data_IF_485626073329
#
_entry.id   IF_485626073329
#
_cell.length_a   1.000
_cell.length_b   1.000
_cell.length_c   1.000
_cell.angle_alpha   90.00
_cell.angle_beta   90.00
_cell.angle_gamma   90.00
#
_symmetry.space_group_name_H-M   'P 1'
#
loop_
_entity.id
_entity.type
_entity.pdbx_description
1 polymer ?
#
# COMPACT_ATOMS: atom_id res chain seq x y z
N UNK A 1 -0.62 3.00 9.53
CA UNK A 1 -0.30 3.39 7.88
C UNK A 1 0.06 4.24 7.66
N UNK A 2 1.35 4.94 7.70
CA UNK A 2 1.94 5.85 8.48
C UNK A 2 1.59 7.42 7.60
N UNK A 3 1.66 8.07 8.94
CA UNK A 3 1.06 9.31 8.61
C UNK A 3 1.94 9.56 7.14
N UNK A 4 3.55 9.80 6.96
CA UNK A 4 4.38 9.91 5.68
C UNK A 4 3.72 9.50 4.38
N UNK A 5 3.17 8.26 4.43
CA UNK A 5 2.47 7.66 3.55
C UNK A 5 1.41 8.42 3.38
N UNK A 6 0.60 8.84 4.27
CA UNK A 6 -0.75 9.67 3.91
C UNK A 6 -0.77 11.28 3.10
N UNK A 7 0.97 11.73 3.44
CA UNK A 7 1.08 13.04 3.63
C UNK A 7 2.01 12.94 1.72
N UNK A 8 2.60 12.10 1.02
CA UNK A 8 2.98 11.13 0.09
C UNK A 8 2.01 11.53 -0.76
N UNK A 9 0.80 10.67 -0.15
CA UNK A 9 -0.50 10.76 -1.08
C UNK A 9 -0.72 11.84 -1.64
N UNK A 10 -1.27 12.83 -0.38
CA UNK A 10 -1.67 14.12 -0.90
C UNK A 10 -0.49 15.05 -1.59
N UNK A 11 0.55 15.24 -1.45
CA UNK A 11 2.00 15.55 -2.27
C UNK A 11 1.19 15.30 -3.78
N UNK A 12 1.29 14.07 -3.94
CA UNK A 12 1.24 13.06 -5.21
C UNK A 12 0.00 13.69 -6.14
N UNK A 13 -1.64 13.91 -5.05
CA UNK A 13 -2.39 14.29 -5.82
C UNK A 13 -2.30 15.47 -6.62
N UNK A 14 -2.19 16.59 -5.50
CA UNK A 14 -1.86 18.27 -6.06
C UNK A 14 -0.83 17.78 -7.48
N UNK A 15 0.19 17.26 -7.17
CA UNK A 15 1.21 17.14 -8.39
C UNK A 15 0.85 16.74 -9.45
N UNK A 16 -0.61 15.56 -9.51
CA UNK A 16 -1.03 15.48 -10.93
C UNK A 16 -2.20 16.00 -10.80
N UNK A 17 -2.71 17.17 -10.56
CA UNK A 17 -3.83 17.70 -11.30
C UNK A 17 -3.13 18.98 -11.93
N UNK A 18 -3.61 19.00 -13.32
CA UNK A 18 -2.88 20.42 -14.12
C UNK A 18 -3.83 21.50 -13.46
N UNK A 19 -3.50 21.96 -12.52
CA UNK A 19 -4.26 23.02 -12.02
C UNK A 19 -3.89 24.68 -11.82
N UNK A 20 -4.55 25.10 -12.71
CA UNK A 20 -4.07 26.79 -12.48
C UNK A 20 -4.69 27.90 -11.58
N UNK A 21 -5.82 27.43 -11.00
CA UNK A 21 -5.89 28.29 -9.43
C UNK A 21 -6.12 27.08 -8.17
N UNK A 22 -6.34 27.60 -7.05
CA UNK A 22 -6.67 26.33 -5.69
C UNK A 22 -8.24 25.54 -5.85
N UNK A 23 -9.46 26.27 -6.74
CA UNK A 23 -10.28 25.63 -6.81
C UNK A 23 -10.22 24.71 -7.96
N UNK A 24 -9.60 23.98 -8.73
CA UNK A 24 -9.06 23.01 -9.85
C UNK A 24 -8.92 21.95 -9.23
N UNK A 25 -8.34 22.32 -7.59
CA UNK A 25 -7.72 20.79 -7.24
C UNK A 25 -8.85 20.33 -6.63
N UNK A 26 -8.23 18.57 -6.50
CA UNK A 26 -9.46 17.44 -5.87
C UNK A 26 -9.97 17.74 -4.58
N UNK A 27 -11.04 17.99 -3.74
CA UNK A 27 -11.39 18.37 -2.33
C UNK A 27 -10.82 16.86 -1.70
N UNK A 28 -9.86 16.95 -0.58
CA UNK A 28 -9.88 15.98 -0.03
C UNK A 28 -10.46 15.51 1.34
N UNK A 29 -10.90 14.64 2.13
CA UNK A 29 -11.38 14.25 3.12
C UNK A 29 -10.23 13.76 3.76
N UNK A 30 -9.31 13.61 5.20
CA UNK A 30 -8.44 12.73 5.43
C UNK A 30 -8.65 12.15 6.79
N UNK A 31 -8.90 11.06 6.76
CA UNK A 31 -8.67 10.39 8.06
C UNK A 31 -7.01 9.99 8.37
N UNK A 32 -6.62 10.56 9.17
CA UNK A 32 -5.10 10.07 9.49
C UNK A 32 -5.28 9.48 10.79
N UNK A 33 -5.47 8.26 11.13
CA UNK A 33 -5.60 7.81 12.28
C UNK A 33 -4.62 6.55 12.55
N UNK A 34 -3.45 7.49 13.69
CA UNK A 34 -1.99 6.19 13.58
C UNK A 34 -2.22 5.04 14.76
N UNK A 35 -3.25 5.18 15.25
CA UNK A 35 -3.86 4.03 16.14
C UNK A 35 -4.60 2.65 15.76
N UNK A 36 -4.78 2.77 14.20
CA UNK A 36 -4.93 1.73 13.86
C UNK A 36 -4.12 0.72 13.90
N UNK A 37 -4.95 -0.63 14.80
CA UNK A 37 -4.10 -2.01 15.03
C UNK A 37 -3.02 -2.05 13.56
N UNK A 38 -1.88 -2.55 14.41
CA UNK A 38 -0.50 -3.17 13.56
C UNK A 38 -1.52 -4.17 12.53
N UNK A 39 -1.41 -4.02 10.84
CA UNK A 39 -1.66 -5.58 10.79
C UNK A 39 -0.43 -6.60 9.97
N UNK A 40 0.86 -5.98 10.87
CA UNK A 40 1.83 -6.75 11.04
C UNK A 40 1.85 -7.88 12.37
N UNK A 41 1.15 -7.20 13.52
CA UNK A 41 1.61 -7.77 14.65
C UNK A 41 -0.11 -9.03 14.59
N UNK A 42 -0.74 -8.38 13.78
CA UNK A 42 -2.49 -9.64 13.39
C UNK A 42 -1.81 -10.46 12.97
N UNK A 43 -1.20 -10.27 11.89
CA UNK A 43 -1.23 -11.25 10.57
C UNK A 43 0.04 -12.34 11.00
N UNK A 44 1.40 -11.65 11.56
CA UNK A 44 2.50 -11.85 11.86
C UNK A 44 2.70 -12.48 13.32
N UNK A 45 2.44 -11.94 13.95
CA UNK A 45 2.60 -11.79 15.18
C UNK A 45 2.04 -12.64 16.09
N UNK A 46 0.80 -12.93 15.50
CA UNK A 46 -0.57 -13.55 15.74
C UNK A 46 -1.61 -12.93 17.09
N UNK A 47 -0.90 -11.66 17.48
CA UNK A 47 -2.02 -10.31 18.70
C UNK A 47 -3.28 -10.14 17.99
N UNK A 48 -4.06 -10.44 19.11
CA UNK A 48 -5.61 -10.45 18.62
C UNK A 48 -6.29 -9.40 18.75
N UNK A 49 -5.63 -8.29 18.03
CA UNK A 49 -6.63 -6.73 18.09
C UNK A 49 -6.63 -6.39 16.12
N UNK A 50 -7.58 -7.41 15.49
CA UNK A 50 -7.96 -7.31 14.83
C UNK A 50 -8.16 -5.74 13.90
N UNK A 51 -7.42 -5.12 12.93
CA UNK A 51 -7.40 -3.85 12.37
C UNK A 51 -8.77 -3.56 11.18
N UNK A 52 -9.35 -4.69 10.88
CA UNK A 52 -10.87 -4.40 9.85
C UNK A 52 -11.75 -3.49 10.23
N UNK A 53 -12.34 -3.62 11.69
CA UNK A 53 -13.59 -3.02 12.03
C UNK A 53 -12.63 -1.44 12.16
N UNK A 54 -12.29 -1.08 12.62
CA UNK A 54 -11.21 0.33 12.42
C UNK A 54 -11.35 0.78 11.33
N UNK A 55 -10.79 -0.15 10.41
CA UNK A 55 -10.59 0.27 8.86
C UNK A 55 -11.52 0.86 8.37
N UNK A 56 -12.85 -0.59 8.87
CA UNK A 56 -14.52 0.27 8.24
C UNK A 56 -14.95 1.31 9.11
N UNK A 57 -15.18 1.42 10.21
CA UNK A 57 -15.42 2.71 10.80
C UNK A 57 -14.88 3.92 10.46
N UNK A 58 -13.48 3.84 9.86
CA UNK A 58 -12.42 4.75 9.04
C UNK A 58 -13.65 5.17 7.63
N UNK A 59 -13.35 4.29 6.97
CA UNK A 59 -14.29 4.59 5.37
C UNK A 59 -15.90 5.18 5.72
N UNK A 60 -16.63 4.52 6.59
CA UNK A 60 -17.63 4.63 6.48
C UNK A 60 -17.60 6.33 7.21
N UNK A 61 -17.12 6.56 7.99
CA UNK A 61 -16.24 8.43 8.20
C UNK A 61 -16.59 9.15 7.19
N UNK A 62 -15.83 8.76 6.68
CA UNK A 62 -14.94 9.33 4.87
C UNK A 62 -16.00 9.82 4.22
N UNK A 63 -17.28 8.50 3.85
CA UNK A 63 -18.43 8.79 3.07
C UNK A 63 -19.40 9.44 4.14
N UNK A 64 -19.76 9.06 4.97
CA UNK A 64 -21.07 10.16 5.62
C UNK A 64 -20.51 11.84 5.63
N UNK A 65 -18.92 11.97 5.60
CA UNK A 65 -18.95 13.12 5.85
C UNK A 65 -18.58 13.78 3.83
N UNK A 66 -18.77 12.83 2.84
CA UNK A 66 -19.45 13.15 1.87
C UNK A 66 -18.19 13.12 0.64
N UNK A 67 -16.88 12.11 1.06
CA UNK A 67 -16.28 11.23 0.16
C UNK A 67 -17.34 10.50 -0.67
N UNK A 68 -16.90 10.86 -2.33
CA UNK A 68 -17.30 9.71 -3.13
C UNK A 68 -16.51 8.75 -4.04
N UNK A 69 -15.36 8.41 -3.02
CA UNK A 69 -14.29 7.78 -3.32
C UNK A 69 -13.50 7.48 -2.08
N UNK A 70 -13.09 6.49 -2.03
CA UNK A 70 -11.88 5.77 -0.63
C UNK A 70 -10.47 5.60 -1.50
N UNK A 71 -9.83 6.08 -1.00
CA UNK A 71 -8.08 5.16 -0.99
C UNK A 71 -7.88 5.26 0.03
N UNK A 72 -7.03 4.19 -0.13
CA UNK A 72 -5.81 3.61 1.49
C UNK A 72 -4.18 3.59 1.21
N UNK A 73 -3.73 4.50 1.54
CA UNK A 73 -2.14 4.41 1.36
C UNK A 73 -1.28 3.23 1.55
N UNK A 74 -2.43 2.03 2.02
CA UNK A 74 -0.99 1.10 2.60
C UNK A 74 -1.16 -0.12 1.73
N UNK A 75 0.14 -0.88 1.37
CA UNK A 75 -0.13 -1.49 1.01
C UNK A 75 -0.95 -3.29 2.07
N UNK A 76 -0.09 -3.48 3.02
CA UNK A 76 -0.70 -4.35 3.71
C UNK A 76 -2.03 -4.09 4.59
N UNK A 77 -2.33 -3.11 4.48
CA UNK A 77 -4.14 -3.09 4.77
C UNK A 77 -5.18 -3.20 3.93
N UNK A 78 -4.33 -3.14 2.59
CA UNK A 78 -5.51 -4.03 1.37
C UNK A 78 -5.76 -5.37 1.58
N UNK A 79 -5.09 -6.77 2.74
CA UNK A 79 -5.25 -7.13 3.20
C UNK A 79 -6.94 -7.35 3.61
N UNK A 80 -7.41 -6.33 4.29
CA UNK A 80 -8.92 -5.58 5.12
C UNK A 80 -9.14 -5.02 3.91
N UNK A 81 -9.49 -5.25 2.75
CA UNK A 81 -10.24 -4.41 1.97
C UNK A 81 -11.67 -4.71 1.83
N UNK A 82 -11.75 -6.39 1.95
CA UNK A 82 -13.54 -6.43 2.09
C UNK A 82 -13.83 -5.85 3.12
N UNK A 83 -13.40 -6.19 4.28
CA UNK A 83 -14.55 -4.97 5.27
C UNK A 83 -14.34 -3.74 5.12
N UNK A 84 -13.85 -2.88 4.14
CA UNK A 84 -13.86 -1.89 3.60
C UNK A 84 -14.95 -1.35 2.75
N UNK A 85 -14.88 -2.59 1.80
CA UNK A 85 -16.22 -2.33 0.73
C UNK A 85 -17.48 -2.73 1.29
N UNK A 86 -17.49 -3.60 2.56
CA UNK A 86 -18.64 -4.10 3.06
C UNK A 86 -19.39 -2.87 3.64
N UNK A 87 -18.57 -1.87 4.22
CA UNK A 87 -18.70 -0.97 5.45
C UNK A 87 -19.51 0.63 4.50
N UNK A 88 -18.97 0.69 3.12
CA UNK A 88 -19.04 1.54 2.31
C UNK A 88 -20.09 1.80 1.21
N UNK A 89 -21.11 2.37 0.81
CA UNK A 89 -21.53 2.32 -0.76
C UNK A 89 -20.70 2.86 -2.06
N UNK A 90 -19.59 4.07 -1.89
CA UNK A 90 -18.90 4.44 -2.59
C UNK A 90 -17.94 3.52 -2.85
N UNK A 91 -16.94 3.56 -4.11
CA UNK A 91 -15.78 3.23 -4.40
C UNK A 91 -15.00 3.12 -3.75
N UNK A 92 -14.06 2.15 -3.68
CA UNK A 92 -12.86 1.84 -2.96
C UNK A 92 -11.74 1.70 -4.02
N UNK A 93 -11.34 2.32 -4.48
CA UNK A 93 -9.95 2.78 -5.30
C UNK A 93 -8.69 1.42 -4.58
N UNK A 94 -8.62 0.24 -5.15
CA UNK A 94 -7.58 0.00 -5.04
C UNK A 94 -6.24 -0.06 -4.92
N UNK A 95 -5.08 0.11 -4.60
CA UNK A 95 -3.89 0.73 -5.34
C UNK A 95 -3.17 -0.80 -5.81
N UNK A 96 -3.69 -1.82 -5.01
CA UNK A 96 -2.74 -3.16 -5.42
C UNK A 96 -3.12 -3.39 -6.74
N UNK A 97 -4.86 -3.44 -6.81
CA UNK A 97 -5.24 -3.52 -8.42
C UNK A 97 -4.20 -2.95 -9.44
N UNK A 98 -4.56 -1.38 -8.74
CA UNK A 98 -3.92 -0.46 -10.09
C UNK A 98 -2.61 -0.78 -10.26
N UNK A 99 -1.68 -0.95 -9.02
CA UNK A 99 0.08 -0.83 -9.45
C UNK A 99 0.13 -2.44 -10.44
N UNK A 100 -0.76 -3.84 -10.12
CA UNK A 100 -0.84 -4.97 -10.24
C UNK A 100 -1.06 -4.99 -11.95
N UNK A 101 -2.40 -4.19 -12.32
CA UNK A 101 -2.65 -3.71 -13.69
C UNK A 101 -1.65 -3.26 -14.70
N UNK A 102 -1.23 -2.10 -13.79
CA UNK A 102 -0.04 -1.12 -14.37
C UNK A 102 1.01 -1.92 -14.69
N UNK A 103 1.65 -2.79 -13.87
CA UNK A 103 2.62 -3.57 -13.89
C UNK A 103 2.06 -4.62 -15.48
N UNK A 104 1.15 -5.69 -15.66
CA UNK A 104 1.04 -5.80 -16.53
C UNK A 104 0.68 -5.52 -18.14
N UNK A 105 0.80 -4.30 -17.72
CA UNK A 105 0.59 -2.94 -19.28
C UNK A 105 2.19 -2.92 -19.30
N UNK A 106 3.18 -3.12 -18.91
CA UNK A 106 4.42 -2.91 -19.21
C UNK A 106 5.20 -3.98 -19.09
N UNK A 107 4.75 -5.60 -18.47
CA UNK A 107 5.77 -6.69 -18.91
C UNK A 107 5.22 -7.40 -19.77
N UNK A 108 3.73 -7.33 -20.32
CA UNK A 108 3.03 -8.41 -20.37
C UNK A 108 3.01 -9.61 -19.72
N UNK A 109 2.46 -10.50 -20.24
CA UNK A 109 2.36 -12.35 -20.00
C UNK A 109 3.70 -13.15 -19.53
N UNK A 110 3.67 -13.41 -18.60
CA UNK A 110 4.79 -14.18 -18.29
C UNK A 110 6.15 -13.38 -17.41
N UNK A 111 5.84 -11.89 -17.50
CA UNK A 111 6.44 -11.22 -16.92
C UNK A 111 7.09 -11.66 -15.17
N UNK A 112 8.00 -11.07 -14.41
CA UNK A 112 8.33 -11.08 -13.29
C UNK A 112 8.78 -9.42 -12.50
N UNK A 113 7.26 -9.59 -11.51
CA UNK A 113 7.93 -8.78 -10.56
C UNK A 113 8.28 -8.47 -8.72
N UNK A 114 9.72 -7.65 -9.22
CA UNK A 114 9.97 -7.98 -7.67
C UNK A 114 9.20 -6.93 -6.68
N UNK A 115 9.74 -7.61 -5.86
CA UNK A 115 8.41 -6.67 -5.03
C UNK A 115 9.50 -6.49 -3.66
N UNK A 116 9.58 -5.16 -3.51
CA UNK A 116 9.82 -4.73 -2.06
C UNK A 116 8.54 -4.25 -0.93
N UNK A 117 8.31 -5.00 -0.41
CA UNK A 117 7.22 -5.06 1.05
C UNK A 117 7.56 -5.45 2.28
N UNK A 118 6.78 -5.23 2.93
CA UNK A 118 6.91 -6.19 4.39
C UNK A 118 6.54 -7.46 4.23
N UNK A 119 6.59 -8.74 4.66
CA UNK A 119 7.09 -9.75 4.98
C UNK A 119 5.13 -10.06 5.25
N UNK A 120 4.92 -8.76 5.99
CA UNK A 120 2.93 -9.41 6.01
C UNK A 120 2.44 -9.57 4.80
N UNK A 121 2.76 -8.53 3.67
CA UNK A 121 2.23 -8.43 2.53
C UNK A 121 2.56 -9.82 1.54
N UNK A 122 3.88 -10.57 1.70
CA UNK A 122 3.98 -12.13 0.68
C UNK A 122 3.34 -13.26 1.90
N UNK A 123 3.25 -12.90 3.42
CA UNK A 123 2.18 -13.89 3.98
C UNK A 123 0.72 -13.82 3.43
N UNK A 124 -0.10 -12.77 3.14
CA UNK A 124 -1.15 -12.50 3.03
C UNK A 124 -1.32 -12.79 1.46
N UNK A 125 -0.44 -13.31 0.54
CA UNK A 125 -0.41 -13.53 -0.61
C UNK A 125 -0.90 -12.23 -1.53
N UNK A 126 -0.90 -11.08 -1.03
CA UNK A 126 -1.71 -9.94 -1.81
C UNK A 126 -1.40 -9.21 -2.96
N UNK A 127 0.05 -9.45 -3.27
CA UNK A 127 0.71 -9.08 -4.80
C UNK A 127 0.82 -10.68 -5.54
N UNK A 128 0.85 -11.68 -5.35
CA UNK A 128 0.90 -12.71 -6.32
C UNK A 128 -0.42 -12.98 -6.17
N UNK A 129 -1.98 -12.78 -5.84
CA UNK A 129 -3.18 -12.95 -5.91
C UNK A 129 -4.08 -11.60 -7.04
N UNK A 130 -3.22 -10.50 -7.08
CA UNK A 130 -3.25 -9.71 -7.59
C UNK A 130 -2.65 -9.66 -9.10
N UNK A 131 -1.38 -10.46 -9.33
CA UNK A 131 -0.83 -10.11 -10.60
C UNK A 131 -0.92 -11.74 -11.35
N UNK A 132 -1.77 -12.41 -10.69
CA UNK A 132 -1.43 -13.71 -11.29
C UNK A 132 -2.92 -14.30 -12.47
N UNK A 133 -3.52 -13.46 -12.20
CA UNK A 133 -5.01 -12.81 -13.08
C UNK A 133 -3.94 -12.61 -14.39
N UNK A 134 -3.16 -11.64 -14.33
CA UNK A 134 -2.35 -11.15 -15.43
C UNK A 134 -1.06 -11.89 -16.20
N UNK A 135 -1.30 -13.06 -15.96
CA UNK A 135 0.13 -13.77 -16.14
C UNK A 135 1.55 -13.73 -15.46
N UNK A 136 1.11 -12.85 -14.39
CA UNK A 136 2.49 -12.10 -13.91
C UNK A 136 2.95 -12.94 -13.01
N UNK A 137 4.55 -13.21 -11.92
CA UNK A 137 4.97 -13.83 -11.50
C UNK A 137 5.12 -12.70 -10.54
N UNK A 138 5.84 -13.27 -9.40
CA UNK A 138 6.38 -12.47 -8.14
C UNK A 138 7.98 -12.82 -7.80
N UNK A 139 8.60 -11.77 -7.49
CA UNK A 139 9.96 -12.13 -7.04
C UNK A 139 10.40 -11.29 -5.75
N UNK A 140 10.88 -11.84 -4.44
CA UNK A 140 10.74 -11.08 -3.54
C UNK A 140 12.49 -11.29 -2.82
N UNK A 141 12.82 -10.34 -2.14
CA UNK A 141 14.30 -10.50 -1.52
C UNK A 141 14.59 -11.46 -0.87
N UNK A 142 15.96 -11.81 -0.87
CA UNK A 142 16.32 -13.06 -0.10
C UNK A 142 16.15 -12.85 1.20
N UNK A 143 16.64 -11.40 2.02
CA UNK A 143 16.69 -11.10 3.33
C UNK A 143 15.53 -10.03 3.47
N UNK A 144 14.21 -10.41 3.82
CA UNK A 144 13.06 -9.75 3.99
C UNK A 144 13.13 -9.22 5.46
N UNK A 145 14.01 -9.98 6.36
CA UNK A 145 14.20 -8.81 7.78
C UNK A 145 15.05 -7.60 7.34
N UNK A 146 15.98 -7.57 6.38
CA UNK A 146 17.07 -6.13 6.06
C UNK A 146 15.64 -5.18 6.09
N UNK A 147 14.62 -5.37 4.82
CA UNK A 147 13.62 -4.76 4.30
C UNK A 147 12.52 -4.41 5.14
N UNK A 148 12.44 -5.36 6.57
CA UNK A 148 11.33 -4.98 7.55
C UNK A 148 12.31 -3.81 8.20
N UNK A 149 13.06 -4.21 8.14
CA UNK A 149 14.38 -3.05 9.64
C UNK A 149 14.28 -1.63 8.75
N UNK A 150 14.47 -2.02 7.43
CA UNK A 150 14.75 -0.09 6.76
C UNK A 150 13.49 0.63 6.61
N UNK A 151 12.09 -0.67 6.75
CA UNK A 151 10.69 0.09 6.76
C UNK A 151 10.32 0.59 8.00
N UNK A 152 10.84 -0.08 9.09
CA UNK A 152 10.62 0.32 10.28
C UNK A 152 11.39 1.53 10.45
N UNK A 153 12.85 1.46 10.23
CA UNK A 153 13.80 2.93 10.29
C UNK A 153 13.00 4.27 9.86
N UNK A 154 12.62 3.91 8.20
CA UNK A 154 11.93 5.24 7.86
C UNK A 154 10.41 5.79 8.49
N UNK A 155 9.47 4.67 9.11
CA UNK A 155 8.69 5.45 10.03
C UNK A 155 9.18 5.60 11.05
N UNK A 156 10.11 5.52 11.46
CA UNK A 156 10.92 6.65 12.83
C UNK A 156 11.73 7.29 12.24
N UNK A 157 11.33 8.14 11.39
CA UNK A 157 12.23 9.50 10.77
C UNK A 157 13.69 9.13 10.71
N UNK A 158 14.43 7.81 10.38
CA UNK A 158 15.90 7.62 10.08
C UNK A 158 15.73 7.22 8.74
N UNK A 159 16.72 7.36 7.99
CA UNK A 159 17.02 6.78 6.56
C UNK A 159 17.73 6.75 5.55
N UNK A 160 19.04 7.25 5.97
CA UNK A 160 20.18 7.01 5.17
C UNK A 160 20.32 5.50 4.70
N UNK A 161 20.86 5.09 5.76
CA UNK A 161 21.23 3.16 5.78
C UNK A 161 19.79 2.57 5.29
N UNK A 162 18.51 3.03 5.44
CA UNK A 162 17.72 1.99 4.94
C UNK A 162 17.60 2.24 2.95
N UNK A 163 17.58 3.65 3.01
CA UNK A 163 17.66 3.91 1.86
C UNK A 163 18.38 2.82 0.83
N UNK A 164 19.63 3.07 1.17
CA UNK A 164 20.36 2.05 0.77
C UNK A 164 19.85 0.48 0.74
N UNK A 165 19.51 0.08 1.55
CA UNK A 165 19.45 -1.25 2.03
C UNK A 165 18.55 -1.47 0.56
N UNK A 166 17.10 -0.79 0.95
CA UNK A 166 16.38 -0.93 -0.43
C UNK A 166 16.65 -0.50 -1.73
N UNK A 167 17.70 0.48 -2.28
CA UNK A 167 18.21 0.10 -3.41
C UNK A 167 18.82 -0.71 -3.91
N UNK A 168 20.09 -1.55 -2.74
CA UNK A 168 20.39 -2.93 -2.58
C UNK A 168 19.51 -4.04 -3.16
N UNK A 169 18.54 -3.65 -2.56
CA UNK A 169 17.44 -5.07 -2.38
C UNK A 169 16.53 -5.13 -3.96
N UNK A 170 16.73 -3.94 -4.39
CA UNK A 170 15.99 -4.04 -6.33
C UNK A 170 16.97 -4.42 -6.62
N UNK A 171 18.36 -3.87 -7.09
CA UNK A 171 19.02 -4.08 -7.50
C UNK A 171 19.40 -5.58 -7.74
N UNK A 172 19.70 -6.28 -6.57
CA UNK A 172 19.40 -7.80 -6.62
C UNK A 172 18.33 -8.57 -6.79
N UNK A 173 17.00 -7.83 -7.01
CA UNK A 173 15.62 -8.11 -7.61
C UNK A 173 15.74 -8.19 -9.34
N UNK A 174 16.49 -6.92 -9.70
CA UNK A 174 16.75 -6.83 -10.89
C UNK A 174 17.66 -7.57 -11.72
N UNK A 175 19.14 -8.29 -10.86
CA UNK A 175 19.85 -9.05 -11.66
C UNK A 175 19.37 -10.60 -11.64
N UNK A 176 18.37 -10.82 -11.20
CA UNK A 176 17.54 -12.08 -11.09
C UNK A 176 16.31 -12.20 -12.07
N UNK A 177 16.15 -10.60 -12.93
CA UNK A 177 15.17 -10.64 -13.63
C UNK A 177 13.89 -10.69 -13.52
N UNK A 178 13.80 -9.53 -12.32
CA UNK A 178 12.85 -8.87 -12.32
C UNK A 178 12.70 -7.69 -12.90
#
# INVERSE_FOLDING_TARGET
MGPEATILLQQKLVAAVPARDDADHIPLLIDMNPQVPSRIAHLIEGVDDDPGPTLAAMAERLESAGAKAIAMPCNTAHHYAGAIREAICVPFLDMVAAASAHAAERLGAGGLVGLLASPAARIAGLYEAALAPHGLSTLWPEDETAILAAIRAIKAGGGEGAVRTLADAADALSARGA
#
